data_IF_803317591383
#
_entry.id   IF_803317591383
#
_cell.length_a   1.000
_cell.length_b   1.000
_cell.length_c   1.000
_cell.angle_alpha   90.00
_cell.angle_beta   90.00
_cell.angle_gamma   90.00
#
_symmetry.space_group_name_H-M   'P 1'
#
loop_
_entity.id
_entity.type
_entity.pdbx_description
1 polymer ?
#
# COMPACT_ATOMS: atom_id res chain seq x y z
N UNK A 1 -26.69 -12.08 7.29
CA UNK A 1 -27.16 -11.32 7.81
C UNK A 1 -27.13 -9.88 7.33
N UNK A 2 -28.03 -9.43 6.57
CA UNK A 2 -28.13 -7.74 5.99
C UNK A 2 -27.35 -6.68 6.58
N UNK A 3 -26.74 -5.36 5.97
CA UNK A 3 -26.73 -4.82 7.01
C UNK A 3 -27.86 -3.81 7.69
N UNK A 4 -28.11 -3.53 8.48
CA UNK A 4 -29.08 -2.62 8.58
C UNK A 4 -28.83 -1.19 7.98
N UNK A 5 -29.92 -0.32 7.74
CA UNK A 5 -30.29 0.67 6.77
C UNK A 5 -29.68 2.02 7.61
N UNK A 6 -28.90 2.44 6.84
CA UNK A 6 -28.83 4.06 7.48
C UNK A 6 -29.75 4.78 7.54
N UNK A 7 -29.76 5.89 8.10
CA UNK A 7 -30.40 7.15 8.34
C UNK A 7 -29.52 8.10 7.47
N UNK A 8 -30.31 8.82 6.97
CA UNK A 8 -30.10 9.73 6.23
C UNK A 8 -28.39 10.95 6.61
N UNK A 9 -28.62 11.15 7.90
CA UNK A 9 -27.42 11.30 8.47
C UNK A 9 -26.10 10.44 8.57
N UNK A 10 -26.68 9.29 8.83
CA UNK A 10 -25.13 8.33 8.84
C UNK A 10 -24.89 7.86 7.27
N UNK A 11 -26.01 7.95 6.13
CA UNK A 11 -25.17 7.99 5.08
C UNK A 11 -24.63 8.98 4.47
N UNK A 12 -24.93 10.47 4.73
CA UNK A 12 -24.31 11.74 4.22
C UNK A 12 -23.03 11.46 5.02
N UNK A 13 -22.45 10.96 6.24
CA UNK A 13 -21.55 11.08 6.92
C UNK A 13 -20.49 9.52 6.53
N UNK A 14 -20.95 8.67 6.00
CA UNK A 14 -20.30 7.64 5.15
C UNK A 14 -19.95 7.84 3.71
N UNK A 15 -20.96 8.84 3.03
CA UNK A 15 -20.35 8.85 1.68
C UNK A 15 -19.34 10.65 1.82
N UNK A 16 -19.49 11.12 2.90
CA UNK A 16 -18.36 11.91 2.68
C UNK A 16 -16.85 11.48 3.50
N UNK A 17 -16.79 10.33 4.38
CA UNK A 17 -16.15 9.59 4.63
C UNK A 17 -15.40 9.17 2.97
N UNK A 18 -16.13 8.10 2.15
CA UNK A 18 -15.51 7.86 0.73
C UNK A 18 -15.36 8.81 0.03
N UNK A 19 -15.53 10.24 0.09
CA UNK A 19 -15.17 11.17 -0.91
C UNK A 19 -13.66 11.53 0.06
N UNK A 20 -13.96 12.31 1.21
CA UNK A 20 -12.54 12.46 1.50
C UNK A 20 -11.13 11.25 1.41
N UNK A 21 -11.50 9.87 1.57
CA UNK A 21 -10.67 9.08 1.24
C UNK A 21 -10.41 9.37 -0.29
N UNK A 22 -10.94 9.46 -0.98
CA UNK A 22 -10.85 9.16 -2.51
C UNK A 22 -9.95 10.05 -2.85
N UNK A 23 -9.98 11.37 -2.32
CA UNK A 23 -9.32 12.32 -2.78
C UNK A 23 -8.26 13.10 -2.11
N UNK A 24 -7.91 11.60 -0.19
CA UNK A 24 -6.40 12.74 0.44
C UNK A 24 -5.92 11.20 0.37
N UNK A 25 -6.59 10.42 0.09
CA UNK A 25 -5.70 8.96 0.31
C UNK A 25 -5.48 8.29 1.66
N UNK A 26 -6.40 9.10 2.48
CA UNK A 26 -6.33 8.75 4.08
C UNK A 26 -7.92 9.27 4.42
N UNK A 27 -8.34 8.67 5.86
CA UNK A 27 -9.33 8.69 6.49
C UNK A 27 -9.58 10.12 7.20
N UNK A 28 -10.18 10.76 7.19
CA UNK A 28 -10.65 12.14 8.26
C UNK A 28 -10.45 11.94 9.37
N UNK A 29 -9.39 12.75 10.27
CA UNK A 29 -9.71 13.08 11.57
C UNK A 29 -11.23 13.45 12.20
N UNK A 30 -11.33 13.27 13.81
CA UNK A 30 -12.51 13.23 14.05
C UNK A 30 -13.04 15.12 13.73
N UNK A 31 -12.17 16.19 14.05
CA UNK A 31 -12.60 17.75 13.74
C UNK A 31 -12.41 18.15 12.73
N UNK A 32 -11.35 17.28 11.34
CA UNK A 32 -12.02 17.46 9.80
C UNK A 32 -13.86 17.45 9.63
N UNK A 33 -13.99 16.01 10.09
CA UNK A 33 -15.59 15.48 10.25
C UNK A 33 -16.56 16.40 10.64
N UNK A 34 -16.15 17.01 11.77
CA UNK A 34 -17.01 18.29 12.91
C UNK A 34 -16.97 19.57 11.83
N UNK A 35 -15.46 19.62 11.15
CA UNK A 35 -15.61 20.67 10.31
C UNK A 35 -16.55 21.06 9.13
N UNK A 36 -16.55 19.55 8.36
CA UNK A 36 -17.51 19.38 7.06
C UNK A 36 -18.67 19.65 7.33
N UNK A 37 -19.53 19.13 8.74
CA UNK A 37 -20.78 19.20 9.09
C UNK A 37 -21.01 20.15 10.20
N UNK A 38 -20.27 21.55 9.92
CA UNK A 38 -20.55 22.56 10.86
C UNK A 38 -20.67 22.43 12.74
N UNK A 39 -20.10 20.96 12.70
CA UNK A 39 -20.32 20.84 14.16
C UNK A 39 -19.00 21.51 15.38
N UNK A 40 -19.82 21.74 16.40
CA UNK A 40 -18.92 22.20 17.54
C UNK A 40 -18.00 21.74 18.16
N UNK A 41 -17.60 20.50 17.55
CA UNK A 41 -16.97 19.41 18.19
C UNK A 41 -16.99 17.94 17.88
N UNK A 42 -15.95 17.46 18.19
CA UNK A 42 -15.35 15.97 17.82
C UNK A 42 -16.94 14.65 18.60
N UNK A 43 -17.56 15.45 19.56
CA UNK A 43 -18.71 14.18 20.42
C UNK A 43 -19.80 13.94 19.49
N UNK A 44 -20.12 14.69 18.34
CA UNK A 44 -20.89 14.49 17.30
C UNK A 44 -20.63 12.95 16.06
N UNK A 45 -19.72 13.53 15.32
CA UNK A 45 -18.76 12.63 14.77
C UNK A 45 -18.64 11.70 15.48
N UNK A 46 -17.92 11.03 16.66
CA UNK A 46 -17.69 10.35 17.29
C UNK A 46 -18.89 8.97 17.40
N UNK A 47 -19.97 9.73 17.65
CA UNK A 47 -21.00 9.02 17.87
C UNK A 47 -21.61 8.68 16.67
N UNK A 48 -21.61 9.13 15.59
CA UNK A 48 -21.70 8.78 13.85
C UNK A 48 -21.40 7.69 13.52
N UNK A 49 -19.69 7.67 14.04
CA UNK A 49 -18.58 6.54 13.36
C UNK A 49 -19.24 5.73 14.57
N UNK A 50 -19.15 5.56 15.86
CA UNK A 50 -19.47 4.76 16.59
C UNK A 50 -20.73 3.65 16.07
N UNK A 51 -22.25 4.48 15.20
CA UNK A 51 -22.90 3.77 14.57
C UNK A 51 -22.99 3.21 13.39
N UNK A 52 -22.23 3.52 12.78
CA UNK A 52 -21.50 4.00 11.88
C UNK A 52 -20.51 1.97 11.54
N UNK A 53 -19.60 2.03 12.34
CA UNK A 53 -18.88 0.79 13.05
C UNK A 53 -19.80 -0.23 13.57
N UNK A 54 -20.66 -0.25 14.81
CA UNK A 54 -21.53 -1.17 15.18
C UNK A 54 -22.35 -1.87 13.79
N UNK A 55 -22.79 -1.13 13.11
CA UNK A 55 -24.30 -1.13 11.55
C UNK A 55 -23.04 -2.31 10.83
N UNK A 56 -21.84 -2.23 11.06
CA UNK A 56 -20.60 -2.95 9.90
C UNK A 56 -20.13 -2.47 8.47
N UNK A 57 -20.28 -0.93 8.78
CA UNK A 57 -20.01 0.26 7.75
C UNK A 57 -18.86 0.50 7.30
N UNK A 58 -17.77 0.53 8.86
CA UNK A 58 -16.24 1.07 8.88
C UNK A 58 -16.07 0.16 10.12
N UNK A 59 -14.84 -0.34 10.45
CA UNK A 59 -14.34 -0.86 10.95
C UNK A 59 -13.09 0.50 11.63
N UNK A 60 -12.93 0.79 13.46
CA UNK A 60 -12.05 1.54 14.18
C UNK A 60 -10.30 0.66 14.15
N UNK A 61 -9.73 1.61 13.80
CA UNK A 61 -8.52 0.24 14.44
C UNK A 61 -8.00 1.16 15.23
N UNK A 62 -7.28 0.35 16.41
CA UNK A 62 -6.23 1.30 17.79
C UNK A 62 -4.81 1.75 16.96
N UNK A 63 -4.69 2.84 17.81
CA UNK A 63 -3.67 3.95 16.99
C UNK A 63 -3.90 5.30 16.75
N UNK A 64 -4.69 5.63 16.05
CA UNK A 64 -4.49 6.97 15.57
C UNK A 64 -5.80 7.73 15.89
N UNK A 65 -5.40 8.72 15.25
CA UNK A 65 -7.04 9.96 14.53
C UNK A 65 -7.57 9.90 13.64
N UNK A 66 -6.84 8.84 12.47
CA UNK A 66 -7.63 8.66 11.15
C UNK A 66 -7.23 7.00 11.34
N UNK A 67 -7.78 6.44 12.31
CA UNK A 67 -7.94 4.92 12.67
C UNK A 67 -8.82 4.65 11.95
N UNK A 68 -9.66 4.91 10.68
CA UNK A 68 -11.24 4.21 10.19
C UNK A 68 -10.70 3.72 9.04
N UNK A 69 -11.63 2.38 8.82
CA UNK A 69 -11.18 1.75 8.20
C UNK A 69 -12.49 1.69 7.33
N UNK A 70 -13.25 1.84 5.81
CA UNK A 70 -14.38 1.75 5.39
C UNK A 70 -14.96 0.30 5.26
N UNK A 71 -15.88 -0.42 5.18
CA UNK A 71 -15.79 -1.60 5.00
C UNK A 71 -16.81 -1.71 3.92
N UNK A 72 -16.50 -2.77 2.77
CA UNK A 72 -17.15 -2.50 1.82
C UNK A 72 -18.79 -3.26 2.05
N UNK A 73 -19.75 -3.07 1.39
CA UNK A 73 -20.75 -3.82 1.63
C UNK A 73 -20.16 -5.39 1.18
N UNK A 74 -20.60 -6.23 2.14
CA UNK A 74 -20.96 -7.75 1.92
C UNK A 74 -21.77 -7.66 0.85
N UNK A 75 -21.92 -7.72 -0.46
CA UNK A 75 -22.49 -8.03 -1.96
C UNK A 75 -22.88 -9.65 -1.16
N UNK A 76 -24.05 -9.87 -1.23
CA UNK A 76 -24.88 -11.67 -1.26
C UNK A 76 -24.42 -12.41 -2.15
N UNK A 77 -22.93 -13.58 -1.88
CA UNK A 77 -23.23 -14.30 -2.70
C UNK A 77 -24.28 -14.83 -3.32
N UNK A 78 -25.37 -14.38 -3.57
CA UNK A 78 -27.02 -15.07 -4.17
C UNK A 78 -27.30 -13.66 -5.19
N UNK A 79 -26.83 -13.44 -6.17
CA UNK A 79 -27.31 -13.53 -7.50
C UNK A 79 -26.40 -13.46 -8.58
N UNK A 80 -26.07 -14.78 -8.44
CA UNK A 80 -25.67 -15.39 -9.63
C UNK A 80 -27.42 -15.88 -10.76
N UNK A 81 -28.04 -14.48 -11.66
CA UNK A 81 -28.56 -14.84 -12.41
C UNK A 81 -28.27 -15.59 -13.86
N UNK A 82 -28.48 -16.71 -13.64
CA UNK A 82 -28.09 -17.34 -14.83
C UNK A 82 -29.40 -17.14 -16.26
N UNK A 83 -28.39 -15.72 -16.90
CA UNK A 83 -29.63 -15.71 -18.08
C UNK A 83 -28.70 -16.69 -18.60
N UNK A 84 -29.40 -17.82 -18.78
CA UNK A 84 -29.48 -18.80 -20.03
C UNK A 84 -30.11 -18.49 -21.10
N UNK A 85 -29.48 -17.57 -21.93
CA UNK A 85 -29.90 -17.01 -23.38
C UNK A 85 -29.05 -16.65 -24.01
N UNK A 86 -28.94 -18.00 -25.13
CA UNK A 86 -28.77 -17.89 -26.42
C UNK A 86 -28.49 -16.77 -27.15
N UNK A 87 -27.72 -16.45 -27.70
CA UNK A 87 -27.41 -15.29 -28.78
C UNK A 87 -26.29 -15.37 -29.53
N UNK A 88 -26.39 -15.78 -30.19
CA UNK A 88 -25.46 -16.12 -31.85
C UNK A 88 -25.06 -14.85 -32.08
N UNK A 89 -23.92 -14.79 -32.71
CA UNK A 89 -22.99 -13.47 -33.23
C UNK A 89 -23.22 -12.22 -33.30
N UNK A 90 -22.64 -10.96 -32.53
CA UNK A 90 -22.04 -10.14 -32.91
C UNK A 90 -20.33 -9.81 -32.87
N UNK A 91 -20.36 -8.66 -33.47
CA UNK A 91 -18.95 -8.54 -33.59
C UNK A 91 -17.79 -7.94 -32.25
N UNK A 92 -16.92 -7.95 -31.96
CA UNK A 92 -15.86 -7.35 -31.18
C UNK A 92 -16.35 -5.51 -30.63
N UNK A 93 -17.53 -5.27 -29.94
CA UNK A 93 -17.11 -4.30 -29.13
C UNK A 93 -16.50 -4.39 -28.03
N UNK A 94 -15.46 -3.86 -27.68
CA UNK A 94 -14.82 -3.60 -26.59
C UNK A 94 -15.32 -2.66 -25.06
N UNK A 95 -16.15 -3.14 -24.81
CA UNK A 95 -16.89 -2.64 -24.21
C UNK A 95 -15.97 -2.98 -22.85
N UNK A 96 -15.82 -1.88 -22.03
CA UNK A 96 -14.84 -2.11 -20.73
C UNK A 96 -15.91 -2.58 -20.01
N UNK A 97 -15.84 -3.96 -19.54
CA UNK A 97 -16.54 -4.97 -18.76
C UNK A 97 -16.41 -4.14 -17.29
N UNK A 98 -17.97 -3.64 -17.20
CA UNK A 98 -17.61 -2.71 -15.71
C UNK A 98 -17.14 -3.60 -14.43
N UNK A 99 -15.84 -3.08 -13.90
CA UNK A 99 -15.55 -3.26 -12.51
C UNK A 99 -16.47 -4.43 -11.70
N UNK A 100 -15.32 -5.46 -12.31
CA UNK A 100 -15.78 -7.25 -11.20
C UNK A 100 -15.33 -6.75 -9.87
N UNK A 101 -15.50 -6.77 -8.60
CA UNK A 101 -15.00 -6.49 -7.76
C UNK A 101 -13.84 -7.10 -7.55
N UNK A 102 -12.47 -6.48 -8.25
CA UNK A 102 -11.44 -7.26 -7.91
C UNK A 102 -10.69 -6.76 -6.30
N UNK A 103 -10.36 -7.59 -5.97
CA UNK A 103 -9.87 -7.57 -4.31
C UNK A 103 -8.70 -6.38 -4.60
N UNK A 104 -8.89 -5.06 -3.93
CA UNK A 104 -7.44 -4.47 -4.31
C UNK A 104 -7.02 -4.15 -3.05
N UNK A 105 -5.54 -4.04 -2.90
CA UNK A 105 -4.62 -3.51 -1.65
C UNK A 105 -4.09 -2.08 -2.13
N UNK A 106 -4.41 -1.65 -0.86
CA UNK A 106 -3.75 -0.43 -1.02
C UNK A 106 -2.23 -0.19 -0.12
N UNK A 107 -0.82 -0.07 -1.01
CA UNK A 107 0.14 -0.01 -0.61
C UNK A 107 0.64 1.30 -0.72
N UNK A 108 1.61 1.62 0.82
CA UNK A 108 1.88 3.07 1.28
C UNK A 108 3.17 3.36 0.36
N UNK A 109 3.41 4.49 -0.53
CA UNK A 109 4.71 4.60 -0.90
C UNK A 109 5.34 5.41 0.39
N UNK A 110 6.60 5.28 0.64
CA UNK A 110 7.61 5.35 1.48
C UNK A 110 8.75 6.11 0.64
N UNK A 111 9.05 7.58 1.05
CA UNK A 111 9.67 8.56 0.78
C UNK A 111 10.91 8.49 0.88
N UNK A 112 11.19 7.89 2.44
CA UNK A 112 12.94 7.85 2.81
C UNK A 112 12.74 6.32 3.81
N UNK A 113 13.54 5.86 3.78
CA UNK A 113 13.93 4.69 5.06
C UNK A 113 14.90 5.02 5.48
N UNK A 114 14.69 5.04 7.52
CA UNK A 114 15.90 5.92 8.17
C UNK A 114 16.06 4.40 9.12
N UNK A 115 17.33 4.35 9.51
CA UNK A 115 17.55 3.12 11.06
C UNK A 115 16.67 3.79 11.89
N UNK A 116 16.25 2.69 12.75
CA UNK A 116 15.72 2.67 13.95
C UNK A 116 14.23 3.14 14.06
N UNK A 117 13.69 3.72 13.40
CA UNK A 117 12.02 4.13 12.41
C UNK A 117 11.65 2.51 11.77
N UNK A 118 10.18 2.95 12.55
CA UNK A 118 9.08 2.22 12.09
C UNK A 118 9.10 2.76 10.27
N UNK A 119 9.23 1.59 9.64
CA UNK A 119 9.53 1.55 7.97
C UNK A 119 8.41 2.53 7.28
N UNK A 120 6.58 2.11 8.00
CA UNK A 120 5.97 2.62 7.65
C UNK A 120 5.28 3.39 8.99
N UNK A 121 6.33 4.41 9.58
CA UNK A 121 6.20 5.44 10.25
C UNK A 121 4.79 6.69 9.08
N UNK A 122 3.93 7.15 9.76
CA UNK A 122 3.25 8.40 8.98
C UNK A 122 3.99 8.81 8.53
N UNK A 123 4.77 9.78 8.65
CA UNK A 123 6.10 10.61 8.75
C UNK A 123 6.51 10.42 7.26
N UNK A 124 6.74 9.29 7.04
CA UNK A 124 7.36 8.71 6.14
C UNK A 124 6.35 8.61 4.41
N UNK A 125 5.26 8.02 5.21
CA UNK A 125 4.38 7.69 3.84
C UNK A 125 3.89 9.07 3.13
N UNK A 126 4.52 9.19 1.58
CA UNK A 126 4.09 10.02 0.61
C UNK A 126 2.52 10.09 0.17
N UNK A 127 2.30 8.89 -0.15
CA UNK A 127 1.03 8.55 -0.21
C UNK A 127 0.65 6.71 -0.46
N UNK A 128 -0.73 6.44 -1.69
CA UNK A 128 -0.91 5.03 -1.76
C UNK A 128 -0.78 4.63 -2.69
N UNK A 129 -0.72 3.54 -3.11
CA UNK A 129 -1.16 3.19 -4.87
C UNK A 129 -1.83 1.45 -4.83
N UNK A 130 -3.17 1.68 -5.21
CA UNK A 130 -3.65 0.29 -5.05
C UNK A 130 -3.50 -0.57 -6.32
N UNK A 131 -3.30 -2.01 -6.12
CA UNK A 131 -3.17 -2.89 -6.83
C UNK A 131 -3.97 -4.03 -6.72
N UNK A 132 -4.24 -5.21 -7.61
CA UNK A 132 -5.24 -5.91 -7.76
C UNK A 132 -4.34 -7.02 -6.98
N UNK A 133 -5.20 -7.46 -5.38
CA UNK A 133 -4.51 -8.07 -4.60
C UNK A 133 -3.95 -9.85 -5.13
N UNK A 134 -4.31 -10.24 -6.38
CA UNK A 134 -3.89 -11.24 -6.69
C UNK A 134 -2.26 -11.00 -7.16
N UNK A 135 -1.75 -9.85 -7.94
CA UNK A 135 -0.40 -8.92 -8.03
C UNK A 135 0.61 -9.31 -6.61
N UNK A 136 0.29 -8.79 -5.49
CA UNK A 136 0.72 -8.54 -4.57
C UNK A 136 0.55 -9.80 -3.43
N UNK A 137 1.04 -10.67 -3.68
CA UNK A 137 0.78 -12.11 -2.34
C UNK A 137 1.25 -11.91 -0.87
N UNK A 138 1.56 -10.55 -0.52
CA UNK A 138 1.94 -10.26 1.03
C UNK A 138 1.05 -9.08 1.57
N UNK A 139 0.68 -9.06 2.33
CA UNK A 139 -0.42 -7.66 3.04
C UNK A 139 0.71 -7.00 3.54
N UNK A 140 1.79 -7.43 4.30
CA UNK A 140 2.63 -6.48 4.66
C UNK A 140 4.13 -5.42 3.72
N UNK A 141 3.20 -4.87 2.17
CA UNK A 141 4.46 -4.46 1.62
C UNK A 141 4.23 -2.99 1.41
N UNK A 142 5.47 -2.69 0.82
CA UNK A 142 5.62 -0.82 0.63
C UNK A 142 6.28 -0.72 -1.09
N UNK A 143 5.89 0.46 -1.20
CA UNK A 143 6.34 0.81 -2.72
C UNK A 143 7.63 1.96 -1.95
N UNK A 144 9.03 2.20 -2.42
CA UNK A 144 9.88 2.80 -2.44
C UNK A 144 10.43 3.43 -3.76
N UNK A 145 10.58 4.75 -3.60
CA UNK A 145 10.88 5.48 -4.64
C UNK A 145 12.69 5.47 -5.43
N UNK A 146 12.89 4.68 -6.51
CA UNK A 146 14.12 3.97 -6.77
C UNK A 146 15.10 5.76 -6.85
N UNK A 147 16.11 5.83 -6.89
CA UNK A 147 17.37 7.04 -6.93
C UNK A 147 18.19 6.62 -7.38
N UNK A 148 18.60 6.75 -8.34
CA UNK A 148 19.77 6.94 -9.24
C UNK A 148 20.03 5.48 -10.04
N UNK A 149 20.85 5.25 -10.89
CA UNK A 149 21.16 3.99 -11.79
C UNK A 149 21.88 2.62 -11.39
N UNK A 150 22.27 2.67 -9.90
CA UNK A 150 22.73 1.24 -9.81
C UNK A 150 22.16 0.38 -10.37
N UNK A 151 21.52 0.10 -10.09
CA UNK A 151 20.02 -1.50 -11.02
C UNK A 151 19.78 -1.21 -12.31
N UNK A 152 20.21 -0.70 -13.40
CA UNK A 152 19.71 -0.22 -14.58
C UNK A 152 20.13 -1.71 -15.69
N UNK A 153 20.71 -2.60 -15.07
CA UNK A 153 21.02 -3.58 -15.98
C UNK A 153 19.90 -4.43 -15.45
N UNK A 154 19.29 -4.58 -14.10
CA UNK A 154 18.11 -5.10 -13.64
C UNK A 154 16.79 -4.76 -14.50
N UNK A 155 16.88 -3.80 -15.23
CA UNK A 155 15.71 -2.63 -15.72
C UNK A 155 15.32 -2.04 -14.76
N UNK A 156 16.04 -1.45 -13.54
CA UNK A 156 15.50 -0.64 -12.53
C UNK A 156 15.89 0.33 -12.78
N UNK A 157 15.37 1.89 -12.78
CA UNK A 157 15.65 2.71 -13.35
C UNK A 157 14.97 4.09 -12.12
N UNK A 158 16.03 5.26 -12.76
CA UNK A 158 15.71 6.32 -11.34
C UNK A 158 14.39 6.87 -11.11
N UNK A 159 13.61 7.00 -10.55
CA UNK A 159 12.00 7.31 -10.29
C UNK A 159 10.69 6.43 -10.49
N UNK A 160 11.40 4.94 -10.57
CA UNK A 160 10.53 3.69 -10.46
C UNK A 160 10.31 3.44 -9.15
N UNK A 161 9.06 2.82 -8.89
CA UNK A 161 8.46 2.26 -7.45
C UNK A 161 9.08 0.75 -6.96
N UNK A 162 9.96 1.08 -6.39
CA UNK A 162 10.17 -1.00 -5.69
C UNK A 162 9.16 -1.39 -5.07
N UNK A 163 8.44 -2.19 -5.43
CA UNK A 163 7.56 -2.77 -4.13
C UNK A 163 8.51 -4.23 -3.25
N UNK A 164 8.28 -3.27 -2.15
CA UNK A 164 9.88 -4.22 -1.07
C UNK A 164 8.28 -4.84 -0.50
N UNK A 165 8.59 -6.39 -0.15
CA UNK A 165 8.55 -6.70 1.10
C UNK A 165 9.11 -6.84 1.75
N UNK A 166 9.04 -6.50 3.45
CA UNK A 166 9.67 -6.38 4.65
C UNK A 166 10.16 -7.67 4.90
N UNK A 167 11.35 -7.66 5.11
CA UNK A 167 12.12 -9.37 5.85
C UNK A 167 13.29 -8.90 6.16
N UNK A 168 14.36 -9.53 7.63
CA UNK A 168 15.77 -9.17 8.02
C UNK A 168 16.46 -10.08 7.43
N UNK A 169 15.90 -10.89 6.59
CA UNK A 169 17.21 -11.40 5.72
C UNK A 169 16.70 -11.91 4.69
N UNK A 170 17.78 -12.39 3.60
CA UNK A 170 17.76 -12.55 1.60
C UNK A 170 19.08 -13.62 1.34
N UNK A 171 18.44 -14.14 0.25
CA UNK A 171 18.97 -15.09 -0.39
C UNK A 171 20.16 -14.49 -1.12
N UNK A 172 21.47 -15.44 -1.46
CA UNK A 172 21.94 -14.57 -2.18
C UNK A 172 22.14 -14.53 -3.77
N UNK A 173 22.14 -13.27 -4.42
CA UNK A 173 21.61 -13.23 -5.56
C UNK A 173 19.88 -12.23 -5.92
N UNK A 174 19.46 -12.14 -4.27
CA UNK A 174 18.00 -11.81 -4.72
C UNK A 174 18.36 -9.85 -4.36
N UNK A 175 17.16 -9.08 -5.31
CA UNK A 175 17.39 -7.94 -5.03
C UNK A 175 17.04 -7.30 -3.38
N UNK A 176 17.70 -6.66 -3.01
CA UNK A 176 16.65 -5.94 -1.59
C UNK A 176 17.40 -4.48 -1.66
N UNK A 177 16.15 -4.13 -0.04
CA UNK A 177 16.52 -2.65 -0.07
C UNK A 177 17.52 -3.22 1.61
N UNK A 178 18.41 -2.53 1.16
CA UNK A 178 19.63 -2.10 2.29
C UNK A 178 19.46 -0.73 3.29
N UNK A 179 20.31 -1.02 4.42
CA UNK A 179 20.15 0.19 5.20
C UNK A 179 21.69 0.11 5.01
N UNK A 180 22.95 1.21 4.45
CA UNK A 180 24.53 0.72 5.09
C UNK A 180 24.54 2.29 5.71
N UNK A 181 24.89 2.19 7.51
CA UNK A 181 24.12 3.23 8.52
C UNK A 181 23.13 3.76 8.27
N UNK A 182 22.74 4.81 7.57
CA UNK A 182 21.78 5.53 7.72
C UNK A 182 21.08 5.28 5.91
N UNK A 183 21.24 5.47 5.15
CA UNK A 183 21.40 5.57 3.54
C UNK A 183 21.22 3.98 3.24
N UNK A 184 19.65 4.18 2.27
CA UNK A 184 18.78 3.37 1.60
C UNK A 184 19.65 3.02 0.14
N UNK A 185 19.76 2.00 0.22
CA UNK A 185 20.30 1.68 -1.20
C UNK A 185 19.69 -0.01 -1.88
N UNK A 186 19.10 0.09 -2.88
CA UNK A 186 19.09 -1.10 -3.96
C UNK A 186 19.80 -1.76 -4.49
N UNK A 187 20.22 -2.98 -4.07
CA UNK A 187 21.32 -3.63 -5.01
C UNK A 187 21.07 -4.86 -4.54
N UNK A 188 22.28 -6.07 -4.93
CA UNK A 188 21.89 -7.50 -5.33
C UNK A 188 22.38 -7.98 -4.04
N UNK A 189 22.03 -8.57 -2.90
CA UNK A 189 23.14 -9.33 -1.79
C UNK A 189 23.78 -10.64 -2.32
N UNK A 190 25.00 -10.59 -2.11
CA UNK A 190 26.00 -12.14 -1.46
C UNK A 190 26.32 -12.02 -0.20
N UNK A 191 25.94 -12.93 0.42
CA UNK A 191 26.55 -12.97 1.88
C UNK A 191 27.42 -14.13 1.96
N UNK A 192 28.77 -13.93 2.65
CA UNK A 192 30.06 -14.81 2.66
C UNK A 192 30.00 -14.85 4.18
N UNK A 193 31.01 -15.96 4.72
CA UNK A 193 30.86 -16.24 6.36
C UNK A 193 31.56 -14.41 7.28
N UNK A 194 32.01 -13.68 6.69
CA UNK A 194 32.60 -12.62 7.23
C UNK A 194 32.62 -11.62 6.37
N UNK A 195 31.66 -11.34 5.33
CA UNK A 195 31.25 -10.28 4.90
C UNK A 195 29.99 -10.48 4.29
N UNK A 196 29.45 -9.19 3.64
CA UNK A 196 28.25 -9.01 2.68
C UNK A 196 28.55 -8.10 1.43
N UNK A 197 28.67 -8.42 0.57
CA UNK A 197 28.99 -7.88 -0.74
C UNK A 197 27.26 -7.33 -1.49
N UNK A 198 27.28 -6.15 -1.59
CA UNK A 198 26.28 -5.51 -1.97
C UNK A 198 26.33 -4.78 -3.46
N UNK A 199 25.63 -6.02 -4.53
CA UNK A 199 26.12 -5.70 -6.18
C UNK A 199 25.30 -4.78 -7.15
N UNK A 200 25.67 -3.83 -7.66
CA UNK A 200 25.03 -2.82 -8.45
C UNK A 200 24.75 -3.99 -9.57
N UNK A 201 23.73 -3.47 -10.41
CA UNK A 201 23.64 -4.32 -11.65
C UNK A 201 23.73 -3.26 -13.18
N UNK A 202 25.06 -2.14 -12.80
CA UNK A 202 25.60 -1.04 -13.72
C UNK A 202 27.09 -1.47 -13.70
N UNK A 203 27.66 -1.74 -15.07
CA UNK A 203 28.87 -2.37 -15.06
C UNK A 203 30.02 -0.70 -14.56
N UNK A 204 29.41 0.06 -14.58
CA UNK A 204 30.40 1.36 -14.52
C UNK A 204 29.99 1.38 -12.81
N UNK A 205 29.60 0.66 -12.15
CA UNK A 205 30.01 0.90 -10.76
C UNK A 205 30.10 -0.10 -9.74
N UNK A 206 31.11 0.09 -8.87
CA UNK A 206 31.67 -0.93 -8.13
C UNK A 206 30.94 -1.67 -6.94
N UNK A 207 31.04 -2.92 -6.64
CA UNK A 207 30.46 -3.32 -5.43
C UNK A 207 30.53 -2.85 -4.15
N UNK A 208 30.00 -2.73 -3.27
CA UNK A 208 29.94 -2.10 -1.72
C UNK A 208 30.60 -3.57 -1.32
N UNK A 209 32.00 -3.98 -0.74
CA UNK A 209 31.90 -5.06 0.29
C UNK A 209 31.80 -4.64 1.76
N UNK A 210 31.49 -5.27 2.80
CA UNK A 210 31.49 -4.52 3.94
C UNK A 210 31.52 -5.56 4.66
N UNK A 211 33.08 -5.63 5.58
CA UNK A 211 33.13 -6.42 6.76
C UNK A 211 32.82 -6.53 7.76
N UNK A 212 32.25 -8.00 8.48
CA UNK A 212 32.03 -8.07 9.50
C UNK A 212 32.71 -6.88 10.86
N UNK A 213 31.77 -6.16 11.44
CA UNK A 213 32.48 -5.24 12.19
C UNK A 213 32.39 -3.59 11.91
N UNK A 214 32.58 -3.90 10.39
CA UNK A 214 33.07 -2.39 9.51
C UNK A 214 32.13 -1.39 9.30
N UNK A 215 30.63 -1.79 9.57
CA UNK A 215 29.73 -1.04 9.37
C UNK A 215 28.45 -2.04 9.45
N UNK A 216 27.20 -0.96 10.26
CA UNK A 216 26.20 -1.76 10.12
C UNK A 216 25.19 -2.06 8.85
N UNK A 217 24.94 -2.93 8.22
CA UNK A 217 24.28 -3.51 6.83
C UNK A 217 22.55 -3.99 7.58
N UNK A 218 21.98 -3.21 7.41
CA UNK A 218 20.47 -3.80 7.90
C UNK A 218 19.31 -4.03 6.56
N UNK A 219 19.23 -4.92 6.22
CA UNK A 219 18.55 -5.41 5.01
C UNK A 219 16.87 -4.98 5.66
N UNK A 220 16.45 -4.37 4.78
CA UNK A 220 14.91 -3.62 5.29
C UNK A 220 14.04 -4.67 4.80
N UNK A 221 14.27 -5.08 2.99
CA UNK A 221 13.12 -6.11 1.98
C UNK A 221 13.83 -6.81 1.03
N UNK A 222 12.83 -7.32 0.73
CA UNK A 222 13.46 -7.64 -0.74
C UNK A 222 12.41 -7.28 -1.83
N UNK A 223 12.90 -6.89 -2.52
CA UNK A 223 12.57 -6.20 -3.71
C UNK A 223 11.84 -7.28 -4.51
N UNK A 224 10.04 -7.01 -4.88
CA UNK A 224 9.38 -8.13 -5.72
C UNK A 224 8.49 -7.74 -7.32
N UNK A 225 8.64 -6.76 -7.23
CA UNK A 225 8.26 -6.08 -8.25
C UNK A 225 8.91 -4.57 -8.15
N UNK A 226 8.35 -4.17 -9.58
CA UNK A 226 8.95 -2.51 -9.45
C UNK A 226 7.55 -2.33 -10.86
N UNK A 227 7.37 -0.89 -10.30
CA UNK A 227 6.20 -0.40 -11.27
C UNK A 227 6.82 1.36 -11.59
N UNK A 228 6.67 1.44 -13.06
CA UNK A 228 6.84 2.63 -13.78
C UNK A 228 5.92 3.44 -14.08
N UNK A 229 5.92 4.76 -14.08
CA UNK A 229 5.05 5.60 -14.44
C UNK A 229 5.31 6.05 -15.72
N UNK A 230 4.82 5.85 -16.34
CA UNK A 230 5.48 6.77 -18.32
C UNK A 230 5.15 8.19 -17.95
#
# INVERSE_FOLDING_TARGET
MGREKLTQTQEKALNFLREFLLKKGFPPTLREIASHFGLKGPKGPQKTLHILERKGYIRKTPGGSRAIEILKPQIDRLRTVMVQGRRKGLPYETGFVGSANVPTISVPIVGRVTAGDPILAIENIEGYLNFDRNLVSSEDVFLLRVRGESMIDAHIQDGDFALVKPQKDAENGEIIVALIDDEATIKRIFKKRNLIRLEPANPTMEPIVVKKGEKKVTIVGKVIGIFRKL
#
